data_IF_250690100008
#
_entry.id   IF_250690100008
#
_cell.length_a   1.000
_cell.length_b   1.000
_cell.length_c   1.000
_cell.angle_alpha   90.00
_cell.angle_beta   90.00
_cell.angle_gamma   90.00
#
_symmetry.space_group_name_H-M   'P 1'
#
loop_
_entity.id
_entity.type
_entity.pdbx_description
1 polymer ?
#
# COMPACT_ATOMS: atom_id res chain seq x y z
N UNK A 1 -11.53 38.20 -47.51
CA UNK A 1 -12.42 37.19 -46.94
C UNK A 1 -11.91 37.30 -45.40
N UNK A 2 -11.98 38.11 -44.68
CA UNK A 2 -13.09 37.87 -43.22
C UNK A 2 -13.07 36.80 -42.54
N UNK A 3 -12.15 37.17 -41.09
CA UNK A 3 -11.92 36.51 -40.13
C UNK A 3 -13.57 35.77 -39.53
N UNK A 4 -13.39 34.70 -38.75
CA UNK A 4 -14.71 34.31 -38.23
C UNK A 4 -13.82 33.62 -37.16
N UNK A 5 -13.69 34.04 -35.64
CA UNK A 5 -13.37 33.75 -34.24
C UNK A 5 -14.88 32.97 -34.13
N UNK A 6 -14.71 31.54 -33.23
CA UNK A 6 -15.28 31.07 -32.93
C UNK A 6 -14.67 31.05 -31.27
N UNK A 7 -16.36 31.77 -30.73
CA UNK A 7 -16.29 31.69 -29.14
C UNK A 7 -16.93 30.58 -28.68
N UNK A 8 -15.98 30.17 -27.80
CA UNK A 8 -16.69 28.46 -26.50
C UNK A 8 -18.36 28.63 -26.27
N UNK A 9 -18.63 28.01 -26.06
CA UNK A 9 -19.13 27.23 -24.14
C UNK A 9 -18.91 25.91 -23.97
N UNK A 10 -17.66 26.60 -22.86
CA UNK A 10 -18.58 26.05 -21.18
C UNK A 10 -19.52 24.86 -21.09
N UNK A 11 -18.96 24.03 -20.46
CA UNK A 11 -19.57 22.42 -19.79
C UNK A 11 -19.32 21.24 -20.36
N UNK A 12 -18.90 20.56 -19.29
CA UNK A 12 -18.87 19.35 -18.60
C UNK A 12 -18.08 19.79 -17.36
N UNK A 13 -18.33 19.85 -16.69
CA UNK A 13 -17.87 19.72 -15.43
C UNK A 13 -18.12 18.16 -14.87
N UNK A 14 -16.89 16.95 -15.00
CA UNK A 14 -17.09 16.38 -14.30
C UNK A 14 -16.83 16.81 -12.71
N UNK A 15 -18.36 16.63 -12.24
CA UNK A 15 -18.43 16.77 -10.59
C UNK A 15 -18.01 15.69 -9.82
N UNK A 16 -16.47 15.81 -9.18
CA UNK A 16 -16.21 14.68 -8.33
C UNK A 16 -16.35 15.88 -6.97
N UNK A 17 -17.21 16.36 -6.86
CA UNK A 17 -17.84 16.35 -5.45
C UNK A 17 -17.96 15.23 -4.73
N UNK A 18 -17.54 15.14 -3.63
CA UNK A 18 -17.55 13.77 -3.17
C UNK A 18 -16.55 13.17 -2.97
N UNK A 19 -15.44 14.16 -2.16
CA UNK A 19 -14.99 13.39 -0.82
C UNK A 19 -13.68 15.02 -1.16
N UNK A 20 -14.61 16.26 0.19
CA UNK A 20 -13.65 17.04 0.66
C UNK A 20 -12.52 16.41 1.87
N UNK A 21 -11.65 15.99 0.97
CA UNK A 21 -10.35 16.09 1.83
C UNK A 21 -9.48 16.65 1.34
N UNK A 22 -9.29 18.19 1.57
CA UNK A 22 -8.31 18.63 1.41
C UNK A 22 -7.23 18.41 2.85
N UNK A 23 -6.25 17.93 2.41
CA UNK A 23 -5.16 17.43 3.50
C UNK A 23 -4.78 18.50 3.86
N UNK A 24 -5.87 18.91 4.97
CA UNK A 24 -5.34 19.81 6.10
C UNK A 24 -4.44 19.21 7.11
N UNK A 25 -3.08 19.33 6.64
CA UNK A 25 -1.39 18.58 7.45
C UNK A 25 -2.39 19.15 8.97
N UNK A 26 -2.35 18.11 9.38
CA UNK A 26 -3.01 17.87 11.16
C UNK A 26 -1.64 18.56 12.00
N UNK A 27 -1.36 19.81 12.11
CA UNK A 27 -0.25 19.98 12.93
C UNK A 27 0.80 20.50 12.12
N UNK A 28 1.57 21.49 11.98
CA UNK A 28 2.33 21.94 11.46
C UNK A 28 3.95 21.62 12.61
N UNK A 29 4.20 20.69 12.78
CA UNK A 29 5.16 20.61 13.92
C UNK A 29 6.78 20.12 13.53
N UNK A 30 6.57 19.17 12.66
CA UNK A 30 7.35 18.27 12.65
C UNK A 30 8.33 17.70 10.96
N UNK A 31 7.32 18.38 10.38
CA UNK A 31 7.99 18.26 8.90
C UNK A 31 9.46 18.50 8.23
N UNK A 32 10.04 19.13 9.34
CA UNK A 32 11.20 19.65 8.88
C UNK A 32 12.21 18.37 9.99
N UNK A 33 11.28 17.55 10.59
CA UNK A 33 12.54 16.27 11.15
C UNK A 33 12.00 15.86 9.94
N UNK A 34 11.10 15.07 8.91
CA UNK A 34 11.15 14.12 8.30
C UNK A 34 11.85 14.84 7.08
N UNK A 35 12.21 16.07 6.89
CA UNK A 35 13.22 16.24 6.11
C UNK A 35 14.85 16.08 6.37
N UNK A 36 14.89 16.07 7.83
CA UNK A 36 16.26 15.46 7.82
C UNK A 36 16.06 13.68 7.65
N UNK A 37 15.13 13.27 8.27
CA UNK A 37 15.28 11.62 7.74
C UNK A 37 15.28 11.47 6.31
N UNK A 38 14.73 12.18 5.26
CA UNK A 38 14.49 12.15 3.85
C UNK A 38 16.09 11.90 3.36
N UNK A 39 17.20 13.65 4.23
CA UNK A 39 18.15 13.70 3.54
C UNK A 39 19.13 12.34 4.07
N UNK A 40 18.64 11.35 4.50
CA UNK A 40 19.64 10.07 5.16
C UNK A 40 19.55 9.08 3.93
N UNK A 41 18.48 9.03 3.02
CA UNK A 41 18.44 7.97 1.60
C UNK A 41 19.42 8.71 0.78
N UNK A 42 20.14 7.68 -0.14
CA UNK A 42 21.06 7.74 -1.19
C UNK A 42 19.93 8.61 -2.21
N UNK A 43 20.35 9.59 -2.60
CA UNK A 43 19.93 10.35 -4.10
C UNK A 43 19.60 9.35 -5.36
N UNK A 44 18.28 9.41 -5.11
CA UNK A 44 17.21 8.66 -5.98
C UNK A 44 16.86 7.30 -5.75
N UNK A 45 17.01 6.70 -4.16
CA UNK A 45 16.58 5.55 -4.13
C UNK A 45 15.27 5.74 -3.14
N UNK A 46 14.74 7.13 -3.17
CA UNK A 46 13.21 7.01 -2.57
C UNK A 46 12.38 7.12 -3.62
N UNK A 47 11.19 6.19 -3.89
CA UNK A 47 10.53 6.06 -5.00
C UNK A 47 9.42 6.83 -4.23
N UNK A 48 8.94 6.55 -3.27
CA UNK A 48 7.61 6.89 -2.63
C UNK A 48 7.87 7.73 -1.46
N UNK A 49 6.85 9.09 -1.26
CA UNK A 49 7.11 9.79 0.54
C UNK A 49 5.75 9.83 0.60
N UNK A 50 4.99 9.45 1.59
CA UNK A 50 3.67 9.72 2.15
C UNK A 50 3.43 10.01 3.27
N UNK A 51 2.09 10.82 4.09
CA UNK A 51 2.14 11.31 5.24
C UNK A 51 1.04 10.97 5.37
N UNK A 52 0.71 10.07 6.13
CA UNK A 52 -0.41 9.36 6.98
C UNK A 52 -0.70 8.97 8.27
N UNK A 53 -1.91 8.90 9.00
CA UNK A 53 -1.78 8.73 10.27
C UNK A 53 -2.00 6.89 10.70
N UNK A 54 -1.09 6.54 10.47
CA UNK A 54 -1.10 4.83 10.54
C UNK A 54 -1.37 4.73 12.28
N UNK A 55 -0.60 5.68 13.28
CA UNK A 55 -0.71 5.55 14.85
C UNK A 55 -1.85 5.57 15.50
N UNK A 56 -3.13 6.28 14.28
CA UNK A 56 -4.37 6.58 14.45
C UNK A 56 -4.14 7.47 15.88
N UNK A 57 -3.20 8.13 16.20
CA UNK A 57 -2.83 9.20 17.35
C UNK A 57 -3.24 11.00 17.46
N UNK A 58 -3.59 11.09 15.49
CA UNK A 58 -3.81 12.18 15.38
C UNK A 58 -2.89 12.87 14.62
N UNK A 59 -1.99 12.55 14.86
CA UNK A 59 -0.53 13.16 14.10
C UNK A 59 0.31 12.66 12.98
N UNK A 60 0.86 13.16 12.38
CA UNK A 60 1.35 12.65 11.07
C UNK A 60 2.84 11.79 11.38
N UNK A 61 2.26 10.51 10.47
CA UNK A 61 3.44 9.88 10.66
C UNK A 61 4.31 9.80 9.04
N UNK A 62 5.26 9.09 8.85
CA UNK A 62 5.76 8.93 7.14
C UNK A 62 5.80 8.02 6.94
N UNK A 63 5.55 7.58 5.89
CA UNK A 63 5.40 6.42 5.08
C UNK A 63 6.61 6.82 4.02
N UNK A 64 7.91 6.14 3.96
CA UNK A 64 8.83 5.60 3.00
C UNK A 64 9.16 4.70 2.39
N UNK A 65 8.93 5.05 0.99
CA UNK A 65 9.08 3.57 0.30
C UNK A 65 10.54 3.84 -0.59
N UNK A 66 11.85 3.10 -0.21
CA UNK A 66 12.91 3.32 -0.77
C UNK A 66 13.34 2.02 -1.80
N UNK A 67 14.39 2.21 -2.76
CA UNK A 67 14.52 0.86 -3.61
C UNK A 67 15.73 1.07 -3.45
N UNK A 68 16.70 -0.36 -3.06
CA UNK A 68 18.25 0.11 -4.35
C UNK A 68 18.01 -1.59 -5.10
N UNK A 69 19.54 -1.77 -5.88
CA UNK A 69 19.52 -2.61 -6.70
C UNK A 69 19.00 -3.81 -5.95
N UNK A 70 18.52 -4.45 -4.90
CA UNK A 70 18.30 -5.87 -4.63
C UNK A 70 16.64 -5.82 -3.62
N UNK A 71 15.97 -4.80 -3.03
CA UNK A 71 15.04 -5.03 -2.69
C UNK A 71 14.25 -3.31 -2.65
N UNK A 72 12.61 -3.72 -2.15
CA UNK A 72 11.82 -2.80 -1.95
C UNK A 72 12.37 -2.35 -0.71
N UNK A 73 12.10 -1.38 0.39
CA UNK A 73 12.49 -1.32 1.46
C UNK A 73 10.60 -0.41 1.68
N UNK A 74 9.42 -0.57 2.77
CA UNK A 74 8.93 0.36 3.16
C UNK A 74 9.32 0.51 4.87
N UNK A 75 9.62 1.81 5.05
CA UNK A 75 9.57 2.36 6.72
C UNK A 75 8.45 2.65 7.15
N UNK A 76 7.91 3.33 8.15
CA UNK A 76 7.23 3.83 8.66
C UNK A 76 7.51 4.51 10.34
N UNK A 77 7.90 6.12 10.02
CA UNK A 77 8.01 6.94 11.15
C UNK A 77 7.31 7.49 11.77
N UNK A 78 6.98 7.64 13.15
CA UNK A 78 6.48 8.17 14.24
C UNK A 78 7.11 9.21 14.22
N UNK A 79 6.29 10.14 15.34
CA UNK A 79 7.03 11.38 16.05
C UNK A 79 7.19 10.61 17.81
N UNK A 80 8.04 10.33 18.47
CA UNK A 80 8.67 10.08 19.69
C UNK A 80 8.44 10.92 20.69
N UNK A 81 7.77 11.39 21.76
CA UNK A 81 8.86 12.23 22.50
C UNK A 81 10.15 13.34 21.72
N UNK A 82 9.37 14.19 20.32
CA UNK A 82 9.24 14.84 19.78
C UNK A 82 10.86 14.46 18.63
N UNK A 83 10.98 13.00 18.32
CA UNK A 83 11.78 12.87 17.51
C UNK A 83 11.19 11.42 16.20
N UNK A 84 12.02 11.67 15.53
CA UNK A 84 11.19 10.30 14.41
C UNK A 84 11.92 9.06 14.54
N UNK A 85 10.92 8.13 15.24
CA UNK A 85 11.50 6.98 15.39
C UNK A 85 10.12 6.49 14.32
N UNK A 86 11.64 5.42 13.92
CA UNK A 86 10.99 3.98 13.06
C UNK A 86 10.03 3.10 13.59
N UNK A 87 8.67 2.37 13.27
CA UNK A 87 8.18 1.86 14.48
C UNK A 87 7.84 0.57 13.12
N UNK A 88 8.40 0.91 11.83
CA UNK A 88 8.43 -0.73 11.15
C UNK A 88 8.85 -0.20 9.96
N UNK A 89 9.73 -1.55 9.68
CA UNK A 89 10.39 -1.75 8.41
C UNK A 89 10.27 -3.11 8.21
N UNK A 90 9.91 -3.23 6.29
CA UNK A 90 9.68 -4.34 5.94
C UNK A 90 10.46 -4.47 4.81
N UNK A 91 10.48 -5.53 4.11
CA UNK A 91 11.31 -5.60 2.22
C UNK A 91 10.35 -6.39 1.59
N UNK A 92 10.69 -5.97 0.18
CA UNK A 92 9.92 -6.98 -0.98
C UNK A 92 10.92 -7.09 -2.00
N UNK A 93 10.48 -7.87 -2.20
CA UNK A 93 11.55 -8.52 -3.35
C UNK A 93 10.53 -9.43 -4.68
N UNK A 94 11.23 -9.07 -5.90
CA UNK A 94 11.00 -10.61 -6.91
C UNK A 94 11.44 -11.65 -6.65
N UNK A 95 12.32 -11.58 -5.61
CA UNK A 95 12.93 -12.93 -5.02
C UNK A 95 11.59 -14.00 -4.39
N UNK A 96 11.49 -14.55 -4.14
CA UNK A 96 10.45 -15.63 -4.60
C UNK A 96 10.44 -15.70 -2.28
N UNK A 97 11.28 -15.27 -1.73
CA UNK A 97 11.45 -15.33 -0.14
C UNK A 97 10.95 -14.41 0.17
N UNK A 98 10.90 -13.36 -0.17
CA UNK A 98 10.40 -11.57 -0.39
C UNK A 98 9.41 -11.86 -0.77
N UNK A 99 8.97 -12.03 -1.88
CA UNK A 99 7.59 -11.76 -2.38
C UNK A 99 6.48 -11.34 -1.33
N UNK A 100 6.09 -9.59 -1.17
CA UNK A 100 5.22 -8.99 -0.62
C UNK A 100 4.76 -7.84 -1.70
N UNK A 101 3.61 -7.68 -1.10
CA UNK A 101 2.90 -6.50 -1.99
C UNK A 101 2.40 -5.62 -0.79
N UNK A 102 2.16 -4.14 -0.71
CA UNK A 102 1.94 -3.52 0.34
C UNK A 102 0.99 -1.85 -0.65
N UNK A 103 0.20 -2.03 0.30
CA UNK A 103 -1.15 -1.25 0.04
C UNK A 103 -1.19 -0.05 1.25
N UNK A 104 -1.61 0.75 0.76
CA UNK A 104 -2.65 1.83 2.07
C UNK A 104 -4.13 1.53 1.70
N UNK A 105 -4.49 1.19 2.94
CA UNK A 105 -6.09 0.93 2.73
C UNK A 105 -6.92 1.88 4.25
N UNK A 106 -7.67 2.75 3.32
CA UNK A 106 -8.52 3.63 4.53
C UNK A 106 -9.70 3.17 4.91
N UNK A 107 -10.18 2.54 5.86
CA UNK A 107 -11.02 1.88 6.86
C UNK A 107 -11.92 2.98 7.90
N UNK A 108 -13.42 3.20 7.74
CA UNK A 108 -13.41 4.47 8.56
C UNK A 108 -12.85 5.42 8.80
N UNK A 109 -12.52 6.44 8.13
CA UNK A 109 -11.75 7.75 8.18
C UNK A 109 -10.24 7.32 8.93
N UNK A 110 -9.73 6.19 8.89
CA UNK A 110 -8.62 5.69 9.44
C UNK A 110 -7.24 4.56 8.22
N UNK A 111 -5.81 5.18 8.54
CA UNK A 111 -4.89 4.52 7.41
C UNK A 111 -4.99 3.36 8.11
N UNK A 112 -4.64 2.05 7.31
CA UNK A 112 -4.16 0.83 7.86
C UNK A 112 -3.30 0.58 6.32
N UNK A 113 -2.21 -0.61 6.94
CA UNK A 113 -1.13 -1.27 5.58
C UNK A 113 -2.65 -2.22 5.70
N UNK A 114 -2.52 -2.56 4.31
CA UNK A 114 -2.70 -3.77 3.98
C UNK A 114 -1.12 -4.62 3.07
N UNK A 115 -1.16 -5.87 3.77
CA UNK A 115 -0.07 -6.55 3.18
C UNK A 115 -0.61 -7.78 2.62
N UNK A 116 -0.26 -8.10 1.10
CA UNK A 116 -0.20 -9.27 0.65
C UNK A 116 0.95 -10.35 0.38
N UNK A 117 0.96 -11.17 0.89
CA UNK A 117 2.08 -12.43 0.43
C UNK A 117 1.46 -13.73 -0.31
N UNK A 118 1.68 -13.51 -1.70
CA UNK A 118 1.70 -14.69 -2.65
C UNK A 118 2.66 -15.55 -2.79
N UNK A 119 3.39 -16.24 -1.59
CA UNK A 119 4.23 -17.22 -1.72
C UNK A 119 3.84 -18.71 -1.96
N UNK A 120 3.59 -19.00 -3.40
CA UNK A 120 3.42 -19.87 -4.39
C UNK A 120 4.48 -20.40 -5.15
N UNK A 121 4.48 -21.96 -5.24
CA UNK A 121 5.52 -22.41 -5.84
C UNK A 121 4.76 -23.37 -6.67
N UNK A 122 5.25 -23.69 -8.06
CA UNK A 122 4.51 -24.43 -8.37
C UNK A 122 3.20 -25.26 -8.34
N UNK A 123 2.12 -24.12 -7.86
CA UNK A 123 0.68 -24.96 -7.50
C UNK A 123 0.66 -25.22 -5.79
N UNK A 124 2.02 -24.93 -5.16
CA UNK A 124 2.15 -25.26 -3.53
C UNK A 124 2.75 -24.00 -2.58
N UNK A 125 2.16 -23.60 -2.01
CA UNK A 125 2.75 -22.94 -0.93
C UNK A 125 1.19 -21.93 0.07
N UNK A 126 1.53 -20.66 0.22
CA UNK A 126 0.51 -20.11 0.99
C UNK A 126 0.12 -18.58 0.72
N UNK A 127 -1.01 -18.59 0.77
CA UNK A 127 -1.41 -16.72 0.57
C UNK A 127 -1.66 -16.29 2.22
N UNK A 128 -1.11 -15.40 2.17
CA UNK A 128 -1.65 -14.49 3.46
C UNK A 128 -1.60 -13.39 3.20
N UNK A 129 -3.22 -12.98 3.84
CA UNK A 129 -3.00 -11.52 3.96
C UNK A 129 -3.30 -10.78 5.52
N UNK A 130 -2.86 -9.57 5.33
CA UNK A 130 -3.13 -9.05 6.69
C UNK A 130 -3.19 -7.55 6.91
N UNK A 131 -4.39 -6.77 7.34
CA UNK A 131 -4.69 -5.59 7.05
C UNK A 131 -4.29 -5.02 9.00
N UNK A 132 -3.03 -4.21 8.60
CA UNK A 132 -2.80 -3.53 10.11
C UNK A 132 -2.82 -2.25 10.11
N UNK A 133 -2.39 -1.56 11.52
CA UNK A 133 -1.97 -0.22 11.94
C UNK A 133 -0.75 -0.38 13.32
N UNK A 134 -0.42 0.73 13.65
CA UNK A 134 0.50 0.40 14.89
C UNK A 134 -0.33 1.02 16.26
N UNK A 135 0.14 0.81 16.86
CA UNK A 135 -0.57 1.59 18.67
C UNK A 135 0.60 2.71 18.88
N UNK A 136 0.42 3.58 19.86
CA UNK A 136 0.89 4.46 20.27
C UNK A 136 2.10 4.36 20.52
N UNK A 137 2.76 3.10 21.05
CA UNK A 137 4.16 2.51 21.24
C UNK A 137 5.40 2.11 19.92
N UNK A 138 4.05 1.54 18.44
CA UNK A 138 4.66 1.45 17.21
C UNK A 138 4.62 0.03 17.11
N UNK A 139 3.98 -0.68 18.09
CA UNK A 139 3.38 -2.08 18.00
C UNK A 139 2.40 -2.51 17.28
N UNK A 140 2.63 -3.26 16.29
CA UNK A 140 1.70 -3.63 15.34
C UNK A 140 0.66 -4.34 15.86
N UNK A 141 -0.47 -3.47 15.23
CA UNK A 141 -2.32 -4.22 15.61
C UNK A 141 -2.99 -4.72 14.03
N UNK A 142 -3.29 -5.82 14.27
CA UNK A 142 -3.88 -6.52 13.14
C UNK A 142 -5.35 -6.33 13.35
N UNK A 143 -5.85 -5.21 12.49
CA UNK A 143 -7.35 -5.38 11.89
C UNK A 143 -7.84 -6.73 11.43
N UNK A 144 -7.34 -7.59 10.34
CA UNK A 144 -7.36 -8.43 9.98
C UNK A 144 -6.65 -9.37 9.54
N UNK A 145 -6.50 -10.94 9.50
CA UNK A 145 -5.94 -11.19 8.77
C UNK A 145 -6.20 -12.92 8.18
N UNK A 146 -6.14 -13.41 7.24
CA UNK A 146 -6.66 -14.69 6.54
C UNK A 146 -4.93 -15.19 5.63
N UNK A 147 -5.17 -16.64 5.81
CA UNK A 147 -4.60 -17.51 5.39
C UNK A 147 -4.96 -18.80 4.60
N UNK A 148 -4.34 -19.17 3.43
CA UNK A 148 -4.96 -19.94 2.42
C UNK A 148 -3.53 -20.84 2.43
N UNK A 149 -3.47 -21.99 2.81
CA UNK A 149 -2.66 -22.87 2.78
C UNK A 149 -3.30 -23.42 1.42
N UNK A 150 -2.17 -24.00 0.48
CA UNK A 150 -2.39 -23.91 -1.10
C UNK A 150 -1.66 -25.08 -1.13
N UNK A 151 -2.36 -26.31 -1.72
CA UNK A 151 -1.93 -27.59 -2.48
C UNK A 151 -2.61 -28.12 -3.69
N UNK A 152 -1.98 -27.43 -4.84
CA UNK A 152 -2.53 -27.88 -5.91
C UNK A 152 -2.79 -29.24 -6.77
N UNK A 153 -1.43 -29.82 -6.09
CA UNK A 153 -0.28 -30.60 -6.82
C UNK A 153 -0.49 -32.03 -6.02
N UNK A 154 -0.64 -31.97 -4.68
CA UNK A 154 -0.82 -33.16 -4.07
C UNK A 154 -1.87 -33.46 -3.68
N UNK A 155 -3.28 -32.72 -3.70
CA UNK A 155 -4.75 -32.83 -3.70
C UNK A 155 -5.14 -34.09 -3.74
N UNK A 156 -6.08 -34.74 -3.12
CA UNK A 156 -7.14 -35.98 -3.30
C UNK A 156 -8.34 -35.12 -4.42
N UNK A 157 -8.73 -35.99 -5.18
CA UNK A 157 -10.21 -35.81 -5.75
C UNK A 157 -11.30 -35.03 -5.39
N UNK A 158 -11.35 -35.46 -4.30
CA UNK A 158 -12.36 -35.43 -3.41
C UNK A 158 -12.42 -33.98 -2.55
N UNK A 159 -11.07 -33.49 -2.21
CA UNK A 159 -10.55 -31.94 -1.97
C UNK A 159 -10.35 -30.98 -2.90
N UNK A 160 -10.51 -31.07 -4.26
CA UNK A 160 -10.61 -30.24 -4.89
C UNK A 160 -11.12 -28.99 -5.05
N UNK A 161 -13.00 -29.54 -5.04
CA UNK A 161 -13.93 -28.27 -4.93
C UNK A 161 -13.84 -27.49 -3.63
N UNK A 162 -13.46 -28.31 -2.55
CA UNK A 162 -13.41 -27.69 -1.01
C UNK A 162 -12.10 -26.35 -1.20
N UNK A 163 -10.40 -26.82 -1.66
CA UNK A 163 -10.00 -26.02 -2.02
C UNK A 163 -10.00 -24.70 -2.94
N UNK A 164 -10.56 -25.23 -3.98
CA UNK A 164 -11.53 -24.57 -4.74
C UNK A 164 -12.37 -23.05 -4.40
N UNK A 165 -13.34 -23.48 -3.65
CA UNK A 165 -14.27 -22.96 -2.56
C UNK A 165 -13.90 -21.94 -1.86
N UNK A 166 -12.29 -22.44 -1.18
CA UNK A 166 -11.28 -21.90 -0.26
C UNK A 166 -10.66 -20.43 -1.07
N UNK A 167 -10.06 -21.36 -2.43
CA UNK A 167 -9.77 -20.13 -3.01
C UNK A 167 -10.23 -18.90 -3.77
N UNK A 168 -11.56 -19.21 -3.99
CA UNK A 168 -12.75 -18.03 -4.34
C UNK A 168 -13.31 -17.60 -3.16
N UNK A 169 -13.33 -17.66 -2.08
CA UNK A 169 -13.40 -16.84 -0.56
C UNK A 169 -11.91 -15.90 -0.21
N UNK A 170 -11.34 -16.70 -0.42
CA UNK A 170 -10.07 -15.73 -0.35
C UNK A 170 -9.48 -14.65 -0.88
N UNK A 171 -9.67 -15.09 -2.27
CA UNK A 171 -9.87 -14.57 -3.19
C UNK A 171 -10.86 -13.12 -2.93
N UNK A 172 -12.71 -12.97 -2.95
CA UNK A 172 -13.44 -12.37 -2.73
C UNK A 172 -12.49 -11.70 -1.52
N UNK A 173 -12.26 -11.75 -0.45
CA UNK A 173 -11.85 -11.05 0.62
C UNK A 173 -10.76 -10.48 0.35
N UNK A 174 -9.69 -10.67 -0.47
CA UNK A 174 -8.40 -9.94 -1.58
C UNK A 174 -8.82 -8.55 -1.89
N UNK A 175 -10.25 -9.42 -2.97
CA UNK A 175 -10.71 -8.17 -3.86
C UNK A 175 -11.39 -7.24 -3.24
N UNK A 176 -11.91 -7.18 -2.35
CA UNK A 176 -12.84 -6.24 -1.27
C UNK A 176 -12.18 -5.51 -0.49
N UNK A 177 -10.88 -5.71 0.05
CA UNK A 177 -9.94 -4.98 0.44
C UNK A 177 -8.82 -4.57 -0.62
N UNK A 178 -9.45 -4.69 -1.87
CA UNK A 178 -8.27 -4.11 -2.98
C UNK A 178 -9.04 -2.93 -2.90
N UNK A 179 -10.76 -2.84 -3.14
CA UNK A 179 -11.56 -2.19 -3.55
C UNK A 179 -11.14 -0.50 -2.92
N UNK A 180 -10.86 -0.65 -1.94
CA UNK A 180 -10.74 0.47 -0.95
C UNK A 180 -9.38 0.55 -0.35
N UNK A 181 -8.18 0.15 -1.29
CA UNK A 181 -6.79 0.23 -1.05
C UNK A 181 -5.81 1.39 -2.34
N UNK A 182 -5.05 1.64 -1.73
CA UNK A 182 -3.84 2.29 -3.07
C UNK A 182 -2.82 1.49 -3.19
N UNK A 183 -2.09 1.24 -4.22
CA UNK A 183 -1.05 0.58 -4.25
C UNK A 183 0.48 1.33 -4.00
N UNK A 184 1.10 0.34 -2.87
CA UNK A 184 2.37 0.69 -2.44
C UNK A 184 3.56 0.43 -3.06
N UNK A 185 3.27 -0.91 -2.96
CA UNK A 185 4.61 -1.89 -3.47
C UNK A 185 3.43 -2.93 -3.80
N UNK A 186 3.89 -3.24 -5.75
CA UNK A 186 3.38 -4.34 -6.28
C UNK A 186 3.95 -4.59 -6.79
N UNK A 187 4.79 -5.83 -7.04
CA UNK A 187 5.84 -6.86 -8.01
C UNK A 187 5.59 -8.26 -8.73
N UNK A 188 5.56 -8.33 -9.73
CA UNK A 188 5.73 -9.10 -10.86
C UNK A 188 4.07 -9.53 -10.68
N UNK A 189 3.44 -11.00 -10.93
CA UNK A 189 1.95 -10.92 -11.68
C UNK A 189 0.99 -11.91 -10.16
N UNK A 190 0.40 -11.36 -9.89
CA UNK A 190 -0.46 -12.35 -8.83
C UNK A 190 -1.03 -13.23 -9.35
N UNK A 191 -0.33 -14.69 -8.57
CA UNK A 191 -0.59 -15.71 -8.83
C UNK A 191 -2.17 -15.87 -8.52
N UNK A 192 -2.62 -15.65 -7.54
CA UNK A 192 -4.38 -15.45 -7.41
C UNK A 192 -5.26 -15.10 -8.20
N UNK A 193 -5.38 -13.97 -8.90
CA UNK A 193 -5.98 -13.38 -9.69
C UNK A 193 -5.24 -13.00 -11.36
N UNK A 194 -4.22 -13.55 -11.58
CA UNK A 194 -3.24 -13.81 -12.77
C UNK A 194 -3.29 -12.45 -12.95
N UNK A 195 -3.63 -11.49 -12.46
CA UNK A 195 -3.23 -9.71 -12.88
C UNK A 195 -1.87 -9.53 -12.84
N UNK A 196 -1.12 -9.33 -13.92
CA UNK A 196 -0.01 -8.77 -13.79
C UNK A 196 0.35 -6.85 -13.37
N UNK A 197 0.47 -6.97 -12.09
CA UNK A 197 1.01 -5.67 -11.84
C UNK A 197 2.03 -5.18 -11.43
N UNK A 198 3.30 -5.19 -12.09
CA UNK A 198 4.23 -4.38 -12.29
C UNK A 198 4.25 -2.39 -11.46
N UNK A 199 3.73 -2.26 -10.49
CA UNK A 199 3.59 -0.90 -9.95
C UNK A 199 4.33 -0.87 -8.67
N UNK A 200 5.63 -0.02 -8.72
CA UNK A 200 5.97 1.02 -7.76
C UNK A 200 4.92 2.09 -8.40
N UNK A 201 4.52 3.11 -7.40
CA UNK A 201 4.16 4.44 -7.36
C UNK A 201 5.22 4.70 -8.54
N UNK A 202 5.68 5.01 -9.25
CA UNK A 202 6.75 5.65 -10.06
C UNK A 202 6.70 7.67 -10.21
N UNK A 203 5.31 7.69 -9.79
CA UNK A 203 4.88 9.52 -9.78
C UNK A 203 4.98 9.80 -8.62
N UNK A 204 6.56 10.83 -8.77
CA UNK A 204 6.50 11.67 -7.91
C UNK A 204 5.35 12.44 -7.46
N UNK A 205 4.30 12.33 -6.38
CA UNK A 205 3.46 13.16 -6.20
C UNK A 205 4.07 14.85 -6.31
N UNK A 206 3.68 15.71 -6.94
CA UNK A 206 4.26 16.80 -7.14
C UNK A 206 4.35 17.10 -5.56
N UNK A 207 5.67 17.70 -5.30
CA UNK A 207 6.08 18.21 -4.31
C UNK A 207 5.11 19.26 -3.66
N UNK A 208 4.15 18.75 -2.86
CA UNK A 208 3.79 20.06 -2.49
C UNK A 208 4.48 19.95 -1.30
N UNK A 209 5.25 21.27 -1.17
CA UNK A 209 5.81 22.13 0.11
C UNK A 209 5.36 22.93 0.73
#
# INVERSE_FOLDING_TARGET
>A
MKRTKFKLPIFISILLLGLGCFFVGRKNGYRDLFKDILSRYPEGNIAVTLIVDLTHNGNDDLLVISQDALEITLEVYTITDGKPVVIYKDSASDNHAGWRWYYLTVVDDKDYILQYTPEIWNGIGNYHLEVFSFDQKGQKEILETHKLPYDSIHIFEDKKLDLLNKTENFKAIYEKWLACSTPLITIGSDPLTGHSVNYILKEKLPNTY
#
